data_IF_103694095972
#
_entry.id   IF_103694095972
#
_cell.length_a   1.000
_cell.length_b   1.000
_cell.length_c   1.000
_cell.angle_alpha   90.00
_cell.angle_beta   90.00
_cell.angle_gamma   90.00
#
_symmetry.space_group_name_H-M   'P 1'
#
loop_
_entity.id
_entity.type
_entity.pdbx_description
1 polymer ?
#
# COMPACT_ATOMS: atom_id res chain seq x y z
N UNK A 1 -0.75 -13.30 -30.01
CA UNK A 1 -2.12 -13.50 -29.29
C UNK A 1 -1.57 -14.19 -27.70
N UNK A 2 -0.73 -14.82 -27.40
CA UNK A 2 -0.42 -15.44 -26.38
C UNK A 2 -0.47 -14.42 -25.04
N UNK A 3 0.25 -13.18 -25.45
CA UNK A 3 0.51 -11.75 -24.52
C UNK A 3 -1.06 -11.03 -24.09
N UNK A 4 -1.67 -11.16 -25.35
CA UNK A 4 -3.11 -10.36 -24.88
C UNK A 4 -4.03 -11.36 -24.26
N UNK A 5 -4.20 -12.66 -24.23
CA UNK A 5 -4.42 -13.60 -23.43
C UNK A 5 -3.91 -13.19 -21.73
N UNK A 6 -2.78 -13.24 -22.02
CA UNK A 6 -2.12 -13.10 -20.65
C UNK A 6 -2.55 -11.75 -19.80
N UNK A 7 -2.84 -10.85 -20.40
CA UNK A 7 -3.07 -9.21 -19.70
C UNK A 7 -4.88 -9.20 -19.98
N UNK A 8 -5.45 -10.82 -20.20
CA UNK A 8 -7.32 -10.71 -20.78
C UNK A 8 -7.87 -9.87 -21.60
N UNK A 9 -7.12 -9.71 -22.74
CA UNK A 9 -7.39 -8.52 -23.98
C UNK A 9 -7.67 -9.37 -25.33
N UNK A 10 -8.01 -10.62 -25.07
CA UNK A 10 -8.10 -11.73 -26.15
C UNK A 10 -9.41 -11.04 -27.44
N UNK A 11 -10.15 -11.36 -26.55
CA UNK A 11 -11.59 -10.77 -26.80
C UNK A 11 -12.09 -9.46 -27.96
N UNK A 12 -10.90 -8.69 -26.97
CA UNK A 12 -10.90 -7.39 -27.64
C UNK A 12 -10.20 -6.74 -28.28
N UNK A 13 -9.01 -8.01 -28.82
CA UNK A 13 -8.26 -7.27 -29.94
C UNK A 13 -8.51 -6.16 -31.30
N UNK A 14 -9.65 -6.70 -31.34
CA UNK A 14 -10.11 -5.68 -32.60
C UNK A 14 -11.00 -3.95 -32.57
N UNK A 15 -10.60 -4.24 -30.83
CA UNK A 15 -11.05 -2.55 -30.57
C UNK A 15 -10.06 -1.87 -30.99
N UNK A 16 -10.53 -0.51 -31.27
CA UNK A 16 -9.72 0.50 -31.43
C UNK A 16 -9.10 1.06 -29.65
N UNK A 17 -7.91 1.58 -29.49
CA UNK A 17 -7.50 1.62 -28.75
C UNK A 17 -8.61 2.83 -27.39
N UNK A 18 -9.03 4.06 -28.61
CA UNK A 18 -10.15 5.07 -27.96
C UNK A 18 -11.20 4.09 -27.60
N UNK A 19 -11.47 3.39 -27.95
CA UNK A 19 -12.79 2.06 -27.00
C UNK A 19 -12.38 1.75 -25.65
N UNK A 20 -10.88 1.61 -25.28
CA UNK A 20 -10.91 0.58 -23.94
C UNK A 20 -10.78 1.39 -23.23
N UNK A 21 -10.99 0.90 -21.94
CA UNK A 21 -11.39 1.47 -20.82
C UNK A 21 -10.18 1.46 -19.76
N UNK A 22 -9.95 2.31 -18.92
CA UNK A 22 -8.61 2.70 -18.11
C UNK A 22 -7.78 1.57 -17.36
N UNK A 23 -8.67 0.70 -17.56
CA UNK A 23 -8.00 -0.61 -16.74
C UNK A 23 -7.52 -1.56 -18.25
N UNK A 24 -8.50 -1.63 -19.28
CA UNK A 24 -7.63 -2.10 -20.62
C UNK A 24 -6.49 -1.84 -21.13
N UNK A 25 -6.42 0.08 -21.22
CA UNK A 25 -5.22 0.16 -21.69
C UNK A 25 -4.04 0.19 -20.85
N UNK A 26 -3.86 0.13 -19.64
CA UNK A 26 -3.19 0.40 -19.22
C UNK A 26 -2.53 -1.44 -18.92
N UNK A 27 -3.86 -2.49 -19.14
CA UNK A 27 -3.30 -3.91 -19.49
C UNK A 27 -2.40 -4.09 -21.01
N UNK A 28 -3.07 -3.26 -21.62
CA UNK A 28 -2.20 -3.26 -23.08
C UNK A 28 -0.94 -2.59 -23.52
N UNK A 29 -0.48 -1.66 -21.99
CA UNK A 29 0.52 -0.89 -21.79
C UNK A 29 1.72 -2.50 -21.25
N UNK A 30 1.40 -2.59 -20.31
CA UNK A 30 1.77 -4.65 -19.73
C UNK A 30 1.92 -5.48 -21.08
N UNK A 31 1.08 -5.49 -21.66
CA UNK A 31 1.56 -6.34 -23.15
C UNK A 31 2.66 -6.31 -23.59
N UNK A 32 2.52 -4.75 -24.27
CA UNK A 32 3.47 -4.21 -24.70
C UNK A 32 5.14 -4.01 -24.35
N UNK A 33 5.17 -3.98 -23.03
CA UNK A 33 6.10 -4.21 -22.40
C UNK A 33 6.66 -5.50 -21.93
N UNK A 34 6.03 -6.41 -22.22
CA UNK A 34 6.52 -7.61 -22.20
C UNK A 34 6.49 -8.46 -23.19
N UNK A 35 6.11 -7.63 -24.68
CA UNK A 35 6.15 -8.46 -26.10
C UNK A 35 7.41 -9.06 -26.07
N UNK A 36 8.63 -8.55 -25.85
CA UNK A 36 9.72 -9.22 -26.21
C UNK A 36 10.65 -10.17 -25.02
N UNK A 37 9.63 -10.14 -23.99
CA UNK A 37 9.93 -11.18 -22.68
C UNK A 37 11.03 -10.38 -21.86
N UNK A 38 11.10 -9.42 -21.30
CA UNK A 38 12.26 -8.66 -20.46
C UNK A 38 12.38 -9.62 -19.93
N UNK A 39 13.86 -9.64 -18.64
CA UNK A 39 13.44 -10.05 -17.54
C UNK A 39 13.50 -9.25 -16.45
N UNK A 40 13.49 -7.99 -16.38
CA UNK A 40 12.97 -6.72 -15.64
C UNK A 40 11.90 -5.95 -15.97
N UNK A 41 10.76 -6.23 -15.00
CA UNK A 41 9.93 -5.13 -15.75
C UNK A 41 9.19 -4.22 -14.84
N UNK A 42 9.31 -2.40 -14.99
CA UNK A 42 8.73 -1.55 -14.30
C UNK A 42 8.12 -1.04 -14.54
N UNK A 43 6.85 -0.61 -13.67
CA UNK A 43 5.50 -0.01 -13.49
C UNK A 43 5.44 0.80 -12.18
N UNK A 44 5.14 1.71 -13.14
CA UNK A 44 4.93 2.88 -12.43
C UNK A 44 3.10 3.33 -11.85
N UNK A 45 2.67 3.35 -10.76
CA UNK A 45 1.41 3.54 -10.01
C UNK A 45 -0.01 2.61 -10.72
N UNK A 46 0.66 1.09 -11.41
CA UNK A 46 -0.32 0.12 -11.90
C UNK A 46 -1.49 0.36 -11.69
N UNK A 47 -2.06 0.67 -10.07
CA UNK A 47 -3.35 0.20 -9.74
C UNK A 47 -3.92 1.47 -9.39
N UNK A 48 -3.27 2.78 -9.65
CA UNK A 48 -4.29 4.03 -9.42
C UNK A 48 -5.14 4.45 -10.13
N UNK A 49 -6.38 4.75 -9.55
CA UNK A 49 -7.95 5.08 -10.44
C UNK A 49 -8.12 4.07 -11.32
N UNK A 50 -7.52 2.73 -10.74
CA UNK A 50 -8.47 1.36 -10.90
C UNK A 50 -9.79 1.09 -10.15
N UNK A 51 -10.92 0.54 -10.76
CA UNK A 51 -11.96 0.11 -9.40
C UNK A 51 -11.49 -1.33 -8.96
N UNK A 52 -11.99 -1.75 -7.69
CA UNK A 52 -11.66 -2.60 -7.12
C UNK A 52 -11.27 -4.10 -7.54
N UNK A 53 -11.84 -4.45 -8.85
CA UNK A 53 -12.07 -5.48 -8.97
C UNK A 53 -11.12 -5.72 -10.39
N UNK A 54 -11.00 -4.62 -11.30
CA UNK A 54 -9.44 -4.22 -11.87
C UNK A 54 -8.80 -3.99 -10.88
N UNK A 55 -8.34 -3.44 -9.88
CA UNK A 55 -6.78 -3.81 -9.30
C UNK A 55 -6.41 -5.08 -8.81
N UNK A 56 -7.95 -6.32 -8.20
CA UNK A 56 -7.23 -7.21 -8.01
C UNK A 56 -7.20 -8.21 -9.38
N UNK A 57 -7.39 -7.85 -10.40
CA UNK A 57 -7.05 -8.48 -11.64
C UNK A 57 -6.03 -8.27 -11.83
N UNK A 58 -4.85 -7.02 -11.51
CA UNK A 58 -4.22 -6.70 -12.02
C UNK A 58 -3.37 -6.73 -11.34
N UNK A 59 -2.94 -6.74 -9.93
CA UNK A 59 -2.63 -6.96 -9.29
C UNK A 59 -1.76 -8.77 -8.98
N UNK A 60 -2.64 -9.73 -9.62
CA UNK A 60 -2.86 -11.70 -9.84
C UNK A 60 -1.82 -11.37 -11.54
N UNK A 61 -1.78 -10.40 -12.00
CA UNK A 61 -1.49 -10.78 -13.46
C UNK A 61 0.88 -9.78 -13.02
N UNK A 62 0.52 -9.14 -12.30
CA UNK A 62 1.93 -8.78 -11.81
C UNK A 62 2.94 -9.84 -10.84
N UNK A 63 1.37 -10.32 -10.95
CA UNK A 63 2.37 -11.63 -9.28
C UNK A 63 3.13 -13.05 -10.08
N UNK A 64 1.66 -13.42 -10.81
CA UNK A 64 2.20 -14.18 -12.39
C UNK A 64 3.52 -13.98 -13.45
N UNK A 65 3.13 -12.42 -13.06
CA UNK A 65 4.86 -12.26 -13.98
C UNK A 65 5.77 -12.25 -13.24
N UNK A 66 5.99 -11.85 -11.90
CA UNK A 66 6.91 -12.06 -11.07
C UNK A 66 7.53 -13.59 -10.85
N UNK A 67 6.88 -14.76 -11.42
CA UNK A 67 7.47 -16.15 -11.33
C UNK A 67 8.44 -16.23 -12.11
N UNK A 68 9.04 -15.48 -13.14
CA UNK A 68 9.43 -15.35 -13.73
C UNK A 68 10.59 -14.88 -14.04
N UNK A 69 10.08 -13.23 -13.98
CA UNK A 69 10.61 -12.07 -14.00
C UNK A 69 10.90 -11.28 -12.54
N UNK A 70 11.80 -10.56 -12.81
CA UNK A 70 11.81 -9.47 -11.48
C UNK A 70 11.26 -8.29 -12.12
N UNK A 71 10.06 -7.75 -11.16
CA UNK A 71 9.04 -6.94 -11.45
C UNK A 71 8.74 -5.73 -10.77
N UNK A 72 9.62 -4.80 -11.00
CA UNK A 72 9.60 -3.44 -9.43
C UNK A 72 8.41 -2.65 -9.97
N UNK A 73 7.14 -2.14 -9.08
CA UNK A 73 6.51 -1.17 -9.10
C UNK A 73 6.80 -0.43 -8.28
N UNK A 74 6.45 1.25 -8.34
CA UNK A 74 6.31 1.78 -7.56
C UNK A 74 4.67 1.91 -7.36
N UNK A 75 4.13 2.36 -5.78
CA UNK A 75 3.31 2.82 -5.19
C UNK A 75 2.70 3.90 -4.16
N UNK A 76 2.24 4.61 -4.03
CA UNK A 76 1.39 5.15 -2.71
C UNK A 76 0.26 4.13 -1.99
N UNK A 77 -0.25 3.01 -2.30
CA UNK A 77 -0.92 2.40 -1.70
C UNK A 77 -0.49 1.34 -1.18
N UNK A 78 -0.71 1.47 0.17
CA UNK A 78 -0.21 0.46 1.04
C UNK A 78 -0.45 -0.84 0.72
N UNK A 79 -1.90 -1.00 0.80
CA UNK A 79 -2.95 -1.84 -0.07
C UNK A 79 -2.33 -3.01 -1.36
N UNK A 80 -1.60 -2.74 -1.60
CA UNK A 80 -0.83 -3.25 -3.15
C UNK A 80 0.59 -3.94 -2.33
N UNK A 81 1.46 -3.20 -1.94
CA UNK A 81 2.80 -3.66 -1.41
C UNK A 81 2.22 -4.84 -0.63
N UNK A 82 1.10 -5.37 0.28
CA UNK A 82 0.85 -6.30 1.53
C UNK A 82 0.57 -7.91 0.78
N UNK A 83 -0.45 -7.21 -0.57
CA UNK A 83 -0.52 -8.24 -1.33
C UNK A 83 0.00 -8.77 -2.46
N UNK A 84 0.84 -7.86 -2.49
CA UNK A 84 1.97 -8.44 -3.99
C UNK A 84 3.14 -8.23 -4.11
N UNK A 85 4.21 -7.90 -2.44
CA UNK A 85 5.36 -7.77 -2.96
C UNK A 85 6.46 -8.05 -1.67
N UNK A 86 7.28 -8.64 -1.34
CA UNK A 86 7.57 -9.45 -0.15
C UNK A 86 8.95 -8.55 0.05
N UNK A 87 9.03 -8.01 -0.70
CA UNK A 87 10.25 -6.64 -0.64
C UNK A 87 9.83 -5.18 -0.95
N UNK A 88 10.50 -4.41 0.04
CA UNK A 88 10.22 -3.06 -0.43
C UNK A 88 11.29 -2.24 -0.31
N UNK A 89 11.37 -0.72 -1.16
CA UNK A 89 12.20 0.09 -0.68
C UNK A 89 11.02 1.49 -0.39
N UNK A 90 11.24 2.26 0.80
CA UNK A 90 10.53 3.35 1.11
C UNK A 90 11.36 4.69 0.75
N UNK A 91 10.89 5.12 0.06
CA UNK A 91 11.60 6.73 -0.71
C UNK A 91 10.97 7.64 0.28
N UNK A 92 11.41 8.62 1.10
CA UNK A 92 11.43 10.31 1.51
C UNK A 92 12.40 11.31 0.93
N UNK A 93 11.64 12.19 0.34
CA UNK A 93 12.58 13.49 0.07
C UNK A 93 13.85 12.70 -0.69
N UNK A 94 13.86 11.92 -1.97
CA UNK A 94 14.60 11.72 -2.86
C UNK A 94 15.58 10.47 -2.55
N UNK A 95 15.56 9.98 -0.85
CA UNK A 95 16.67 9.00 -0.58
C UNK A 95 15.47 7.85 -0.06
N UNK A 96 16.36 6.62 -0.36
CA UNK A 96 15.73 5.59 0.38
C UNK A 96 15.85 5.72 1.73
N UNK A 97 14.65 5.46 2.81
CA UNK A 97 14.76 5.60 4.22
C UNK A 97 14.42 4.01 4.60
N UNK A 98 14.24 3.20 3.83
CA UNK A 98 14.40 1.50 4.29
C UNK A 98 14.26 1.24 3.21
N UNK A 99 15.01 -0.31 3.12
CA UNK A 99 14.90 -1.23 2.51
C UNK A 99 14.89 -2.64 3.09
N UNK A 100 14.09 -3.66 2.55
CA UNK A 100 13.96 -5.17 3.54
C UNK A 100 12.81 -5.89 3.13
N UNK A 101 12.00 -6.98 3.83
CA UNK A 101 10.70 -7.37 3.32
C UNK A 101 9.70 -6.67 4.29
N UNK A 102 8.33 -6.88 3.68
CA UNK A 102 7.25 -6.28 4.26
C UNK A 102 7.34 -6.79 5.94
N UNK A 103 7.39 -7.86 6.57
CA UNK A 103 7.84 -8.25 8.06
C UNK A 103 8.65 -7.32 8.69
N UNK A 104 10.24 -7.15 8.30
CA UNK A 104 10.92 -6.04 8.60
C UNK A 104 9.98 -4.46 9.22
N UNK A 105 9.29 -3.80 8.17
CA UNK A 105 8.41 -2.75 8.28
C UNK A 105 7.56 -3.32 8.70
N UNK A 106 6.94 -4.19 9.27
CA UNK A 106 5.56 -4.57 10.20
C UNK A 106 6.53 -4.72 11.17
N UNK A 107 7.58 -5.00 11.90
CA UNK A 107 8.41 -5.57 12.96
C UNK A 107 8.88 -3.93 13.54
N UNK A 108 9.30 -3.02 12.88
CA UNK A 108 9.28 -1.81 13.08
C UNK A 108 8.45 -1.01 14.13
N UNK A 109 7.29 -1.39 13.91
CA UNK A 109 5.85 -0.61 14.43
C UNK A 109 5.87 -1.70 15.94
N UNK A 110 6.39 -2.58 15.85
CA UNK A 110 6.14 -3.60 17.00
C UNK A 110 6.22 -2.98 18.59
N UNK A 111 4.80 -2.94 19.43
CA UNK A 111 5.08 -2.79 20.90
C UNK A 111 4.72 -1.07 20.81
N UNK A 112 4.78 -0.59 19.97
CA UNK A 112 4.51 1.18 19.62
C UNK A 112 3.12 1.24 19.18
N UNK A 113 2.24 -0.05 18.74
CA UNK A 113 0.89 0.92 18.19
C UNK A 113 -0.01 0.21 18.82
N UNK A 114 -0.86 1.02 18.78
CA UNK A 114 -1.97 0.91 20.20
C UNK A 114 -3.65 1.16 19.79
N UNK A 115 -4.58 0.47 20.14
CA UNK A 115 -6.00 0.94 19.80
C UNK A 115 -6.77 2.07 21.16
N UNK A 116 -7.43 2.98 20.66
CA UNK A 116 -7.85 3.98 21.82
C UNK A 116 -9.29 4.16 21.78
N UNK A 117 -10.26 4.12 22.67
CA UNK A 117 -11.48 4.49 22.20
C UNK A 117 -11.47 5.96 22.96
N UNK A 118 -11.40 6.77 22.10
CA UNK A 118 -11.75 8.26 22.44
C UNK A 118 -13.44 9.35 22.06
N UNK A 119 -13.68 9.95 22.91
CA UNK A 119 -14.67 10.58 22.87
C UNK A 119 -15.14 11.53 21.94
N UNK A 120 -15.65 11.58 21.04
CA UNK A 120 -15.86 12.45 19.76
C UNK A 120 -15.53 14.26 20.27
N UNK A 121 -15.89 14.50 21.39
CA UNK A 121 -15.49 15.71 22.16
C UNK A 121 -14.52 16.36 22.30
N UNK A 122 -12.98 15.16 22.46
CA UNK A 122 -11.59 14.89 22.80
C UNK A 122 -10.83 15.01 21.82
N UNK A 123 -11.50 13.93 20.23
CA UNK A 123 -10.81 13.45 19.24
C UNK A 123 -9.77 14.89 18.52
N UNK A 124 -10.30 16.21 18.48
CA UNK A 124 -9.46 16.78 18.20
C UNK A 124 -8.42 17.68 18.78
N UNK A 125 -8.31 17.42 20.09
CA UNK A 125 -6.97 17.39 20.96
C UNK A 125 -6.08 16.11 20.85
N UNK A 126 -6.94 15.02 20.57
CA UNK A 126 -5.87 13.85 20.65
C UNK A 126 -5.10 13.91 18.95
N UNK A 127 -5.92 13.83 18.15
CA UNK A 127 -5.14 14.09 16.65
C UNK A 127 -3.98 15.07 17.28
N UNK A 128 -4.26 16.07 18.04
CA UNK A 128 -2.94 16.87 17.54
C UNK A 128 -1.50 16.50 18.50
N UNK A 129 -1.96 15.90 19.02
CA UNK A 129 -1.04 14.95 20.55
C UNK A 129 -0.69 13.64 19.85
N UNK A 130 -1.44 12.54 19.37
CA UNK A 130 -0.43 11.38 18.94
C UNK A 130 -0.75 10.92 17.26
N UNK A 131 0.16 10.63 16.94
CA UNK A 131 0.09 10.11 15.29
C UNK A 131 -0.85 8.74 14.86
N UNK A 132 -1.51 9.22 14.44
CA UNK A 132 -3.19 8.39 14.23
C UNK A 132 -2.77 7.76 13.07
N UNK A 133 -3.12 5.98 13.12
CA UNK A 133 -2.89 5.42 11.74
C UNK A 133 -3.96 4.86 11.06
N UNK A 134 -5.07 4.79 12.27
CA UNK A 134 -6.10 4.61 11.55
C UNK A 134 -7.77 5.17 12.58
N UNK A 135 -8.79 5.21 11.91
CA UNK A 135 -10.04 6.07 12.58
C UNK A 135 -10.94 5.10 12.12
N UNK A 136 -12.37 4.81 13.16
CA UNK A 136 -13.22 4.18 12.98
C UNK A 136 -14.54 4.63 13.61
N UNK A 137 -15.39 5.82 13.37
CA UNK A 137 -16.48 6.02 13.74
C UNK A 137 -17.25 5.31 14.92
N UNK A 138 -18.28 5.28 15.98
CA UNK A 138 -19.08 4.74 16.43
C UNK A 138 -19.95 5.49 17.24
N UNK A 139 -20.24 6.62 16.55
CA UNK A 139 -21.34 7.57 16.86
C UNK A 139 -20.75 8.04 18.07
N UNK A 140 -20.68 7.52 19.47
CA UNK A 140 -20.10 8.37 20.32
C UNK A 140 -19.11 8.07 20.70
N UNK A 141 -17.93 7.67 20.09
CA UNK A 141 -16.23 7.24 20.54
C UNK A 141 -15.98 7.46 19.04
N UNK A 142 -14.82 7.48 18.89
CA UNK A 142 -13.99 7.26 17.69
C UNK A 142 -12.70 6.12 18.06
N UNK A 143 -13.11 4.97 17.61
CA UNK A 143 -12.12 3.88 17.72
C UNK A 143 -10.91 4.32 17.02
N UNK A 144 -9.57 4.62 17.48
CA UNK A 144 -8.35 5.35 16.87
C UNK A 144 -7.14 4.41 16.80
N UNK A 145 -6.48 4.03 16.09
CA UNK A 145 -5.00 3.48 15.92
C UNK A 145 -4.01 4.38 16.06
N UNK A 146 -3.11 4.15 16.78
CA UNK A 146 -2.16 5.09 17.66
C UNK A 146 -0.84 4.64 17.12
N UNK A 147 0.17 5.29 17.05
CA UNK A 147 1.55 5.28 17.02
C UNK A 147 2.10 5.37 18.06
N UNK A 148 3.09 5.50 19.38
CA UNK A 148 3.28 5.75 20.40
C UNK A 148 4.55 5.12 20.98
N UNK A 149 5.56 5.97 21.06
CA UNK A 149 7.09 5.56 22.10
C UNK A 149 7.25 5.64 23.58
N UNK A 150 6.40 6.25 24.07
CA UNK A 150 6.10 6.69 25.51
C UNK A 150 5.39 5.54 25.91
N UNK A 151 5.78 5.88 27.35
CA UNK A 151 4.88 5.15 28.39
C UNK A 151 3.52 5.33 28.35
N UNK A 152 2.50 3.84 27.71
CA UNK A 152 0.81 4.07 27.30
C UNK A 152 -0.03 4.48 28.74
N UNK A 153 -0.82 5.36 28.23
CA UNK A 153 -1.84 5.36 29.12
C UNK A 153 -2.52 4.01 29.28
N UNK A 154 -3.49 3.88 30.57
CA UNK A 154 -4.33 2.78 31.38
C UNK A 154 -5.41 2.52 29.96
N UNK A 155 -5.68 3.39 29.06
CA UNK A 155 -6.54 3.52 27.91
C UNK A 155 -6.01 2.72 26.64
N UNK A 156 -5.18 2.57 26.43
CA UNK A 156 -4.28 2.24 25.65
C UNK A 156 -4.20 0.35 25.46
N UNK A 157 -4.90 0.35 24.27
CA UNK A 157 -4.57 -1.27 24.15
C UNK A 157 -3.94 -1.63 22.88
N UNK A 158 -3.06 -2.23 23.59
CA UNK A 158 -1.64 -3.56 22.42
C UNK A 158 -2.11 -3.73 21.63
N UNK A 159 -1.85 -3.61 19.70
CA UNK A 159 -2.55 -4.31 18.97
C UNK A 159 -1.11 -4.51 17.88
N UNK A 160 -1.41 -5.41 17.45
CA UNK A 160 -0.26 -5.79 16.07
C UNK A 160 -0.33 -4.86 15.44
N UNK A 161 0.89 -4.53 15.31
CA UNK A 161 0.93 -3.41 13.50
C UNK A 161 0.66 -4.27 11.83
N UNK A 162 0.31 -2.78 11.40
CA UNK A 162 0.25 -3.67 10.23
C UNK A 162 1.27 -2.63 9.24
N UNK A 163 1.71 -2.92 7.89
CA UNK A 163 2.59 -2.73 6.92
C UNK A 163 2.29 -0.82 6.77
N UNK A 164 1.00 -0.34 6.97
CA UNK A 164 0.80 1.12 7.03
C UNK A 164 1.26 1.52 8.31
N UNK A 165 1.52 1.01 9.53
CA UNK A 165 1.89 1.31 10.37
C UNK A 165 3.55 1.61 10.40
N UNK A 166 3.94 0.36 10.07
CA UNK A 166 5.33 0.19 10.10
C UNK A 166 6.13 1.42 9.06
N UNK A 167 5.37 1.65 7.98
CA UNK A 167 5.18 3.41 7.19
C UNK A 167 5.40 4.49 7.94
N UNK A 168 4.75 4.80 8.40
CA UNK A 168 4.14 5.78 9.34
C UNK A 168 4.94 6.06 10.44
N UNK A 169 5.31 5.10 11.10
CA UNK A 169 6.81 4.49 11.92
C UNK A 169 8.08 5.26 11.25
N UNK A 170 8.47 4.86 10.56
CA UNK A 170 9.80 5.01 9.60
C UNK A 170 9.33 6.97 8.91
N UNK A 171 8.42 7.37 8.87
CA UNK A 171 8.37 8.65 8.19
C UNK A 171 7.92 9.62 9.53
N UNK A 172 7.54 9.27 10.61
CA UNK A 172 7.62 10.27 11.88
C UNK A 172 8.85 9.52 12.68
N UNK A 173 9.67 9.90 12.86
CA UNK A 173 10.42 9.78 13.64
C UNK A 173 9.51 10.20 15.08
N UNK A 174 9.06 8.79 15.58
CA UNK A 174 8.48 8.73 16.62
C UNK A 174 9.06 8.26 17.91
N UNK A 175 10.10 9.51 18.29
CA UNK A 175 10.51 9.20 19.10
C UNK A 175 9.90 10.95 20.14
N UNK A 176 9.36 11.18 19.61
CA UNK A 176 8.24 12.97 20.25
C UNK A 176 7.16 13.24 19.94
N UNK A 177 6.36 13.75 20.41
CA UNK A 177 5.23 14.19 20.44
C UNK A 177 5.14 14.82 19.21
N UNK A 178 4.17 15.42 18.09
CA UNK A 178 4.20 16.49 17.12
C UNK A 178 4.57 17.59 17.28
N UNK A 179 5.88 18.06 17.18
CA UNK A 179 6.28 19.86 17.25
C UNK A 179 5.45 20.17 16.67
#
# INVERSE_FOLDING_TARGET
>A
EEVLELVNLEKDRKLKIKALSGGMKRRLGIAQAILHNPKVLIVDEPTAGLDPEERIRFRNLLANLAEDKIVILSTHIVGDIESTCNNLAVLNGGRIIFNGTTDEIIESAKGYTYKVKVPKTRIHDFKNRYVITSQQDFGAYVETKILYKGKPESEFKRVDPTIEDGYLNLLYDIGGTKQ
#
